data_IF_614428522998
#
_entry.id   IF_614428522998
#
_cell.length_a   1.000
_cell.length_b   1.000
_cell.length_c   1.000
_cell.angle_alpha   90.00
_cell.angle_beta   90.00
_cell.angle_gamma   90.00
#
_symmetry.space_group_name_H-M   'P 1'
#
loop_
_entity.id
_entity.type
_entity.pdbx_description
1 polymer ?
#
# COMPACT_ATOMS: atom_id res chain seq x y z
N UNK A 1 -82.18 11.91 5.64
CA UNK A 1 -81.74 10.96 4.89
C UNK A 1 -80.72 10.07 5.46
N UNK A 2 -80.87 8.97 6.71
CA UNK A 2 -80.37 8.72 7.84
C UNK A 2 -79.33 7.82 6.95
N UNK A 3 -78.25 7.29 7.40
CA UNK A 3 -76.88 6.96 7.33
C UNK A 3 -77.01 5.56 7.88
N UNK A 4 -77.20 4.48 7.51
CA UNK A 4 -77.12 3.17 8.82
C UNK A 4 -75.79 3.00 9.69
N UNK A 5 -75.92 2.84 10.71
CA UNK A 5 -74.74 3.28 11.89
C UNK A 5 -73.32 1.44 10.87
N UNK A 6 -74.21 0.76 10.71
CA UNK A 6 -73.25 -0.24 10.00
C UNK A 6 -72.38 -0.02 9.04
N UNK A 7 -71.91 1.01 8.36
CA UNK A 7 -71.59 1.69 7.34
C UNK A 7 -70.46 2.30 7.48
N UNK A 8 -70.44 3.03 8.39
CA UNK A 8 -69.64 3.97 9.15
C UNK A 8 -68.42 3.11 10.37
N UNK A 9 -69.10 2.29 10.66
CA UNK A 9 -67.93 1.12 11.08
C UNK A 9 -67.33 0.14 10.55
N UNK A 10 -67.68 -0.35 8.92
CA UNK A 10 -66.96 -0.50 7.96
C UNK A 10 -65.69 0.29 7.72
N UNK A 11 -65.97 1.30 7.33
CA UNK A 11 -65.32 2.38 6.85
C UNK A 11 -63.95 2.86 8.04
N UNK A 12 -64.11 2.55 9.16
CA UNK A 12 -63.13 3.09 9.88
C UNK A 12 -62.68 1.67 10.31
N UNK A 13 -62.79 0.94 10.02
CA UNK A 13 -61.85 -0.78 9.97
C UNK A 13 -60.49 -0.70 9.18
N UNK A 14 -61.69 -0.57 7.82
CA UNK A 14 -60.76 -0.43 6.05
C UNK A 14 -59.75 0.30 6.47
N UNK A 15 -60.07 1.49 6.77
CA UNK A 15 -58.86 3.22 7.02
C UNK A 15 -57.85 2.68 8.20
N UNK A 16 -58.05 1.75 9.24
CA UNK A 16 -57.38 1.54 10.15
C UNK A 16 -56.31 0.15 9.28
N UNK A 17 -56.85 -0.94 8.85
CA UNK A 17 -56.35 -1.62 8.23
C UNK A 17 -55.19 -1.18 7.46
N UNK A 18 -55.00 -0.49 6.62
CA UNK A 18 -54.54 0.54 5.87
C UNK A 18 -53.68 0.98 6.25
N UNK A 19 -53.87 1.79 6.93
CA UNK A 19 -52.82 2.49 7.73
C UNK A 19 -51.87 1.64 8.62
N UNK A 20 -52.23 0.56 9.16
CA UNK A 20 -51.03 -0.36 9.56
C UNK A 20 -50.46 -1.59 8.72
N UNK A 21 -50.75 -1.71 7.32
CA UNK A 21 -50.31 -1.83 6.70
C UNK A 21 -49.25 -1.38 6.27
N UNK A 22 -49.40 0.48 5.45
CA UNK A 22 -48.19 1.50 5.18
C UNK A 22 -47.56 1.30 6.58
N UNK A 23 -47.51 1.36 7.53
CA UNK A 23 -46.55 1.49 8.83
C UNK A 23 -45.64 0.42 8.86
N UNK A 24 -46.10 -1.03 8.28
CA UNK A 24 -45.33 -2.01 8.11
C UNK A 24 -44.41 -2.27 6.52
N UNK A 25 -44.82 -1.44 6.01
CA UNK A 25 -43.78 -1.28 4.66
C UNK A 25 -42.71 -0.30 4.80
N UNK A 26 -43.06 0.50 5.54
CA UNK A 26 -41.75 1.63 6.16
C UNK A 26 -40.28 1.42 7.00
N UNK A 27 -40.67 -0.35 7.24
CA UNK A 27 -39.92 -0.36 8.53
C UNK A 27 -38.85 -1.37 7.79
N UNK A 28 -38.48 -1.46 6.67
CA UNK A 28 -37.41 -2.72 6.30
C UNK A 28 -36.43 -1.97 4.85
N UNK A 29 -36.82 -0.53 4.95
CA UNK A 29 -35.05 -0.13 4.21
C UNK A 29 -33.99 0.52 5.37
N UNK A 30 -33.46 -0.65 5.75
CA UNK A 30 -32.26 -0.16 6.57
C UNK A 30 -31.30 -0.12 5.36
N UNK A 31 -30.59 0.91 4.93
CA UNK A 31 -29.66 0.81 4.18
C UNK A 31 -28.87 -0.29 4.85
N UNK A 32 -28.81 -1.32 3.99
CA UNK A 32 -27.45 -2.30 3.72
C UNK A 32 -26.22 -1.63 3.54
N UNK A 33 -26.05 -1.09 4.40
CA UNK A 33 -24.35 -0.53 4.57
C UNK A 33 -23.87 -1.91 4.85
N UNK A 34 -22.93 -2.19 2.95
CA UNK A 34 -21.90 -2.79 3.28
C UNK A 34 -21.13 -2.68 3.90
N UNK A 35 -21.33 -2.72 5.18
CA UNK A 35 -19.81 -2.67 6.00
C UNK A 35 -18.98 -3.93 5.26
N UNK A 36 -18.04 -3.28 4.76
CA UNK A 36 -16.89 -3.64 4.35
C UNK A 36 -16.07 -4.71 5.46
N UNK A 37 -16.04 -6.02 5.25
CA UNK A 37 -15.48 -7.02 6.12
C UNK A 37 -13.88 -6.56 6.72
N UNK A 38 -13.68 -5.74 7.33
CA UNK A 38 -12.44 -5.26 7.51
C UNK A 38 -11.46 -6.54 8.24
N UNK A 39 -11.04 -7.24 7.14
CA UNK A 39 -9.81 -8.42 7.73
C UNK A 39 -8.77 -7.96 9.12
N UNK A 40 -8.97 -8.35 10.33
CA UNK A 40 -7.62 -8.21 11.13
C UNK A 40 -6.40 -9.03 10.83
N UNK A 41 -5.25 -8.05 10.70
CA UNK A 41 -3.93 -8.76 10.91
C UNK A 41 -3.25 -8.29 11.75
N UNK A 42 -2.50 -9.56 12.05
CA UNK A 42 -1.21 -9.22 13.25
C UNK A 42 -0.48 -8.19 12.72
N UNK A 43 0.50 -7.09 13.21
CA UNK A 43 1.41 -6.90 12.89
C UNK A 43 2.75 -7.55 13.99
N UNK A 44 4.01 -7.81 13.38
CA UNK A 44 4.53 -8.29 14.15
C UNK A 44 5.67 -7.56 14.86
N UNK A 45 6.19 -7.76 15.80
CA UNK A 45 7.28 -7.66 16.82
C UNK A 45 7.84 -6.12 16.07
N UNK A 46 8.91 -5.74 16.44
CA UNK A 46 10.08 -4.92 15.34
C UNK A 46 10.90 -5.45 15.27
N UNK A 47 11.99 -5.72 14.53
CA UNK A 47 12.84 -6.50 14.18
C UNK A 47 14.16 -6.14 14.87
N UNK A 48 13.72 -4.61 15.39
CA UNK A 48 15.15 -3.75 16.36
C UNK A 48 14.09 -3.40 17.46
N UNK A 49 15.01 -3.27 18.19
CA UNK A 49 14.45 -2.61 19.75
C UNK A 49 14.52 -1.54 19.49
N UNK A 50 13.92 -0.41 19.41
CA UNK A 50 14.01 1.37 19.09
C UNK A 50 14.51 1.77 20.70
N UNK A 51 14.88 3.00 20.43
CA UNK A 51 15.16 3.31 21.78
C UNK A 51 13.31 4.10 22.03
N UNK A 52 12.99 4.14 23.15
CA UNK A 52 11.58 5.48 23.11
C UNK A 52 11.43 6.70 22.89
N UNK A 53 10.65 7.53 21.99
CA UNK A 53 10.68 8.49 21.66
C UNK A 53 10.77 9.22 23.11
N UNK A 54 11.49 10.25 23.13
CA UNK A 54 11.21 11.16 24.41
C UNK A 54 10.24 12.13 24.29
N UNK A 55 8.93 11.87 24.73
CA UNK A 55 7.21 12.53 24.87
C UNK A 55 8.16 13.59 26.00
N UNK A 56 6.79 14.72 25.48
CA UNK A 56 6.61 15.21 26.70
C UNK A 56 5.72 14.82 27.38
N UNK A 57 5.09 15.63 28.62
CA UNK A 57 4.14 15.19 29.48
C UNK A 57 2.63 15.31 28.60
N UNK A 58 2.27 16.20 28.00
CA UNK A 58 0.93 16.34 26.85
C UNK A 58 0.66 15.36 26.16
N UNK A 59 1.59 14.65 25.15
CA UNK A 59 2.15 13.97 24.42
C UNK A 59 1.99 12.51 25.07
N UNK A 60 2.60 12.26 26.13
CA UNK A 60 2.31 10.81 26.80
C UNK A 60 0.80 10.74 27.20
N UNK A 61 0.18 11.95 27.58
CA UNK A 61 -1.25 12.05 28.23
C UNK A 61 -1.97 11.56 27.29
N UNK A 62 -1.76 12.23 25.89
CA UNK A 62 -2.84 12.03 24.60
C UNK A 62 -2.61 10.65 23.85
N UNK A 63 -1.24 9.61 24.21
CA UNK A 63 -1.47 8.77 23.91
C UNK A 63 -1.69 7.64 25.08
N UNK A 64 -1.76 7.81 25.86
CA UNK A 64 -2.56 6.85 27.19
C UNK A 64 -3.99 7.26 27.24
N UNK A 65 -4.42 8.13 26.59
CA UNK A 65 -5.65 8.26 26.16
C UNK A 65 -6.36 7.63 24.56
N UNK A 66 -5.36 7.68 23.85
CA UNK A 66 -5.55 7.18 22.33
C UNK A 66 -5.49 5.58 22.80
N UNK A 67 -4.52 4.85 24.07
CA UNK A 67 -4.03 3.49 23.90
C UNK A 67 -4.05 2.83 22.76
N UNK A 68 -4.54 2.34 21.63
CA UNK A 68 -4.54 2.03 20.32
C UNK A 68 -5.00 2.72 19.15
N UNK A 69 -3.95 2.71 18.03
CA UNK A 69 -4.00 2.97 16.95
C UNK A 69 -4.68 2.23 15.57
N UNK A 70 -5.73 2.61 15.24
CA UNK A 70 -6.43 1.88 14.42
C UNK A 70 -5.37 1.79 12.52
N UNK A 71 -5.47 1.19 11.94
CA UNK A 71 -4.22 1.16 10.97
C UNK A 71 -5.30 0.80 9.92
N UNK A 72 -5.13 0.98 9.21
CA UNK A 72 -5.86 0.56 7.69
C UNK A 72 -4.57 0.01 6.86
N UNK A 73 -4.59 -0.84 5.75
CA UNK A 73 -3.89 -1.58 4.63
C UNK A 73 -4.74 -1.66 3.46
N UNK A 74 -4.39 -1.66 2.53
CA UNK A 74 -4.60 -2.12 1.27
C UNK A 74 -4.45 -4.06 1.50
N UNK A 75 -5.00 -4.65 1.15
CA UNK A 75 -4.94 -6.02 0.83
C UNK A 75 -4.64 -6.12 -0.55
N UNK A 76 -3.36 -5.87 -1.07
CA UNK A 76 -3.37 -5.71 -2.47
C UNK A 76 -1.80 -6.61 -2.58
N UNK A 77 -1.76 -7.28 -3.69
CA UNK A 77 -0.55 -7.77 -4.20
C UNK A 77 1.07 -6.88 -4.09
N UNK A 78 1.50 -6.31 -3.20
CA UNK A 78 2.01 -5.22 -3.21
C UNK A 78 3.45 -5.10 -2.75
N UNK A 79 3.97 -6.48 -2.53
CA UNK A 79 5.42 -6.95 -2.16
C UNK A 79 6.40 -6.23 -3.03
N UNK A 80 7.43 -6.13 -2.23
CA UNK A 80 7.50 -6.36 -0.79
C UNK A 80 7.52 -4.99 0.13
N UNK A 81 6.49 -3.68 -0.88
CA UNK A 81 6.03 -2.62 0.72
C UNK A 81 5.09 -3.23 1.27
N UNK A 82 4.20 -4.00 1.24
CA UNK A 82 3.31 -4.75 1.58
C UNK A 82 2.38 -6.23 1.56
N UNK A 83 2.62 -6.55 2.64
CA UNK A 83 2.75 -8.59 2.54
C UNK A 83 1.97 -8.83 3.15
N UNK A 84 0.55 -8.90 2.32
CA UNK A 84 -0.33 -9.96 3.59
C UNK A 84 -0.64 -11.46 3.23
N UNK A 85 -0.28 -12.42 4.92
CA UNK A 85 -0.08 -13.70 4.36
C UNK A 85 -1.64 -14.39 4.90
N UNK A 86 -1.73 -15.45 4.40
CA UNK A 86 -3.08 -16.01 4.58
C UNK A 86 -3.44 -16.97 5.96
N UNK A 87 -2.24 -16.38 7.09
CA UNK A 87 -2.17 -16.25 8.67
C UNK A 87 -2.95 -14.99 8.88
N UNK A 88 -3.18 -14.27 8.32
CA UNK A 88 -3.99 -12.75 8.76
C UNK A 88 -2.44 -11.72 9.37
N UNK A 89 -1.40 -12.10 8.76
CA UNK A 89 0.10 -11.00 9.15
C UNK A 89 0.36 -10.09 8.41
N UNK A 90 0.67 -9.37 8.81
CA UNK A 90 1.16 -7.69 8.04
C UNK A 90 2.70 -7.64 8.09
N UNK A 91 2.89 -7.70 6.50
CA UNK A 91 4.75 -7.65 6.60
C UNK A 91 5.06 -6.98 5.77
N UNK A 92 6.25 -6.31 5.73
CA UNK A 92 7.12 -5.69 4.20
C UNK A 92 7.42 -4.38 5.04
N UNK A 93 7.87 -3.96 3.92
CA UNK A 93 8.59 -2.65 4.12
C UNK A 93 7.91 -1.42 5.46
N UNK A 94 6.65 -1.26 5.11
CA UNK A 94 5.90 -0.60 5.88
C UNK A 94 5.49 -1.18 7.05
N UNK A 95 5.24 -2.64 7.30
CA UNK A 95 4.98 -2.92 8.47
C UNK A 95 6.34 -3.17 9.30
N UNK A 96 7.31 -2.65 8.67
CA UNK A 96 8.64 -2.68 9.43
C UNK A 96 8.72 -1.33 10.37
N UNK A 97 8.52 -0.03 9.53
CA UNK A 97 8.15 1.02 9.62
C UNK A 97 7.45 1.61 11.01
N UNK A 98 6.40 0.97 10.32
CA UNK A 98 5.11 0.97 11.84
C UNK A 98 5.38 0.31 12.80
N UNK A 99 6.16 -0.96 12.79
CA UNK A 99 6.25 -1.74 14.30
C UNK A 99 7.53 -1.24 15.08
N UNK A 100 8.70 -0.05 14.35
CA UNK A 100 9.41 0.58 14.60
C UNK A 100 8.59 1.96 15.22
N UNK A 101 8.09 2.64 15.03
CA UNK A 101 7.60 3.90 14.95
C UNK A 101 6.68 3.57 16.50
N UNK A 102 5.80 2.71 15.91
CA UNK A 102 4.73 2.04 17.20
C UNK A 102 5.38 1.76 18.36
N UNK A 103 6.52 1.16 18.32
CA UNK A 103 7.72 0.82 19.88
C UNK A 103 7.95 1.99 20.15
N UNK A 104 8.19 2.71 19.10
CA UNK A 104 9.07 4.43 19.87
C UNK A 104 8.10 5.13 20.90
N UNK A 105 6.70 4.73 20.18
CA UNK A 105 5.65 5.72 21.02
C UNK A 105 5.28 5.02 22.32
N UNK A 106 5.87 3.90 22.37
CA UNK A 106 4.66 2.68 23.53
C UNK A 106 3.57 2.76 22.82
N UNK A 107 2.83 2.49 21.86
CA UNK A 107 1.31 2.54 21.64
C UNK A 107 1.13 1.30 20.93
N UNK A 108 -0.05 0.70 21.70
CA UNK A 108 -0.56 -0.53 20.38
C UNK A 108 -0.91 -0.56 18.99
N UNK A 109 -1.35 -1.25 18.59
CA UNK A 109 -1.65 -1.10 17.39
C UNK A 109 -2.86 -2.14 17.03
N UNK A 110 -4.27 -2.13 15.94
CA UNK A 110 -4.21 -2.47 15.29
C UNK A 110 -4.60 -2.40 14.04
N UNK A 111 -4.66 -3.54 13.22
CA UNK A 111 -4.43 -3.26 11.73
C UNK A 111 -5.72 -3.97 11.03
N UNK A 112 -5.99 -3.50 10.19
CA UNK A 112 -7.52 -3.80 9.20
C UNK A 112 -7.43 -3.45 7.75
N UNK A 113 -7.72 -5.11 6.80
CA UNK A 113 -7.47 -4.29 5.41
C UNK A 113 -8.38 -4.16 4.72
N UNK A 114 -8.63 -3.50 4.16
CA UNK A 114 -9.34 -3.38 2.97
C UNK A 114 -9.52 -4.07 1.72
N UNK A 115 -10.25 -4.41 1.51
CA UNK A 115 -10.14 -5.05 -0.47
C UNK A 115 -9.37 -3.91 -1.67
N UNK A 116 -9.52 -2.71 -1.17
CA UNK A 116 -9.76 -1.75 -2.56
C UNK A 116 -9.04 -0.61 -1.46
N UNK A 117 -7.90 0.47 -1.94
CA UNK A 117 -7.27 1.30 -1.69
C UNK A 117 -8.33 2.69 -1.08
N UNK A 118 -9.78 2.94 -2.05
CA UNK A 118 -10.66 3.62 -1.92
C UNK A 118 -11.15 3.21 -0.64
N UNK A 119 -11.71 2.29 -0.40
CA UNK A 119 -12.79 1.87 0.93
C UNK A 119 -11.47 2.41 2.52
N UNK A 120 -10.61 1.78 2.37
CA UNK A 120 -9.54 2.32 3.24
C UNK A 120 -8.87 3.82 3.08
N UNK A 121 -9.19 5.20 2.21
CA UNK A 121 -9.36 6.16 2.22
C UNK A 121 -11.11 6.90 2.79
N UNK A 122 -11.68 6.14 2.28
CA UNK A 122 -12.91 6.59 2.62
C UNK A 122 -12.91 6.17 4.55
N UNK A 123 -12.56 5.21 4.71
CA UNK A 123 -12.65 4.83 6.54
C UNK A 123 -11.72 5.93 6.84
N UNK A 124 -10.88 6.00 6.28
CA UNK A 124 -9.58 7.51 7.26
C UNK A 124 -10.45 8.46 6.84
N UNK A 125 -10.67 9.11 6.29
CA UNK A 125 -11.94 10.01 6.40
C UNK A 125 -13.24 10.31 7.37
N UNK A 126 -14.08 8.86 7.23
CA UNK A 126 -15.01 8.80 8.29
C UNK A 126 -14.12 8.57 9.79
N UNK A 127 -12.75 8.64 10.22
CA UNK A 127 -12.30 8.31 10.71
C UNK A 127 -12.31 7.37 11.75
N UNK A 128 -12.93 5.93 10.88
CA UNK A 128 -12.95 4.60 11.44
C UNK A 128 -11.74 3.89 11.98
N UNK A 129 -10.46 4.25 11.12
CA UNK A 129 -9.06 4.14 11.44
C UNK A 129 -8.57 5.90 11.33
N UNK A 130 -7.12 5.42 11.84
CA UNK A 130 -6.54 6.82 12.62
C UNK A 130 -5.79 7.00 11.22
N UNK A 131 -4.67 6.25 10.84
CA UNK A 131 -3.99 5.95 9.76
C UNK A 131 -4.20 4.95 8.40
N UNK A 132 -3.35 5.51 7.38
CA UNK A 132 -3.41 4.50 6.16
C UNK A 132 -1.57 3.98 6.03
N UNK A 133 -1.37 2.72 5.73
CA UNK A 133 -0.10 2.76 5.28
C UNK A 133 0.41 2.97 3.80
N UNK A 134 1.82 3.11 3.36
CA UNK A 134 1.96 2.95 2.05
C UNK A 134 1.17 3.95 0.97
N UNK A 135 1.00 5.32 1.82
CA UNK A 135 0.22 5.68 0.86
C UNK A 135 1.47 6.96 0.05
N UNK A 136 0.74 6.90 -1.14
CA UNK A 136 1.78 7.38 -1.91
C UNK A 136 0.60 8.44 -3.16
N UNK A 137 1.41 8.50 -4.93
CA UNK A 137 0.57 9.54 -5.34
C UNK A 137 -0.62 9.49 -6.06
N UNK A 138 -1.27 8.35 -5.42
CA UNK A 138 -3.11 8.16 -5.27
C UNK A 138 -3.07 9.03 -4.09
N UNK A 139 -3.08 8.85 -2.96
CA UNK A 139 -3.60 9.23 -1.60
C UNK A 139 -3.39 10.49 -1.98
N UNK A 140 -2.53 11.32 -2.11
CA UNK A 140 -2.01 12.53 -2.33
C UNK A 140 -2.89 13.38 -3.25
N UNK A 141 -3.45 12.83 -4.06
CA UNK A 141 -4.43 13.48 -4.82
C UNK A 141 -6.08 13.80 -3.89
N UNK A 142 -5.71 13.22 -2.76
CA UNK A 142 -7.28 13.25 -1.95
C UNK A 142 -6.79 14.20 -1.12
N UNK A 143 -8.19 15.34 -0.78
CA UNK A 143 -7.83 16.37 0.01
C UNK A 143 -8.50 15.71 1.20
N UNK A 144 -8.27 16.30 2.17
CA UNK A 144 -8.62 16.36 3.77
C UNK A 144 -7.25 15.13 4.32
N UNK A 145 -6.32 14.60 3.07
CA UNK A 145 -5.55 14.07 4.06
C UNK A 145 -4.28 14.84 4.40
N UNK A 146 -3.41 14.09 5.50
CA UNK A 146 -2.02 14.73 5.41
C UNK A 146 -1.08 13.55 5.51
N UNK A 147 0.59 14.17 5.17
CA UNK A 147 1.06 12.85 5.01
C UNK A 147 2.44 12.99 5.92
N UNK A 148 2.94 11.92 6.54
CA UNK A 148 4.14 12.22 7.32
C UNK A 148 5.03 12.41 6.06
N UNK A 149 6.36 12.52 6.53
CA UNK A 149 7.54 12.58 5.65
C UNK A 149 8.03 11.30 5.10
N UNK A 150 8.23 11.26 3.83
CA UNK A 150 8.37 9.55 3.04
C UNK A 150 9.54 8.73 3.68
N UNK A 151 9.04 7.82 4.19
CA UNK A 151 10.44 6.39 5.03
C UNK A 151 10.49 5.60 3.63
N UNK A 152 10.19 5.78 1.96
CA UNK A 152 10.86 5.08 1.33
C UNK A 152 10.57 5.97 0.19
N UNK A 153 11.59 5.88 -1.03
CA UNK A 153 11.29 6.80 -2.63
C UNK A 153 10.51 6.24 -3.52
N UNK A 154 8.98 6.43 -4.04
CA UNK A 154 8.78 5.94 -4.77
C UNK A 154 8.98 6.59 -6.25
N UNK A 155 9.82 5.64 -6.95
CA UNK A 155 10.40 5.31 -8.28
C UNK A 155 9.20 5.39 -9.38
N UNK A 156 8.47 5.22 -9.69
CA UNK A 156 7.66 5.07 -10.95
C UNK A 156 8.88 4.85 -12.01
N UNK A 157 8.43 3.65 -12.64
CA UNK A 157 9.37 2.71 -14.23
C UNK A 157 8.49 2.53 -15.22
N UNK A 158 8.47 2.10 -15.74
CA UNK A 158 8.40 1.29 -17.39
C UNK A 158 8.75 -0.01 -17.05
N UNK A 159 8.25 -0.82 -17.57
CA UNK A 159 8.36 -2.24 -17.69
C UNK A 159 7.78 -2.81 -18.78
N UNK A 160 8.87 -3.24 -19.52
CA UNK A 160 8.05 -3.84 -20.94
C UNK A 160 8.65 -5.01 -20.83
N UNK A 161 8.13 -5.66 -22.19
CA UNK A 161 8.95 -7.35 -22.79
C UNK A 161 10.58 -6.77 -23.02
N UNK A 162 11.70 -7.88 -22.67
CA UNK A 162 12.85 -7.45 -22.62
C UNK A 162 13.55 -7.50 -24.44
N UNK A 163 12.71 -8.20 -25.68
CA UNK A 163 12.78 -7.93 -26.35
C UNK A 163 12.10 -6.64 -27.47
N UNK A 164 11.79 -6.21 -26.69
CA UNK A 164 11.01 -4.36 -27.28
C UNK A 164 11.20 -3.76 -26.89
N UNK A 165 11.48 -2.96 -28.15
CA UNK A 165 12.59 -1.79 -28.39
C UNK A 165 11.91 -0.57 -28.99
N UNK A 166 10.38 -0.65 -28.88
CA UNK A 166 10.18 0.20 -29.65
C UNK A 166 8.97 1.03 -28.81
N UNK A 167 9.56 1.12 -27.45
CA UNK A 167 9.01 2.09 -25.88
C UNK A 167 9.81 3.20 -26.14
N UNK A 168 9.02 4.56 -25.54
CA UNK A 168 9.96 5.71 -26.07
C UNK A 168 9.34 5.80 -24.38
N UNK A 169 9.81 6.80 -23.59
CA UNK A 169 9.25 7.84 -22.83
C UNK A 169 8.15 8.55 -23.23
N UNK A 170 7.34 9.04 -23.76
CA UNK A 170 6.34 9.55 -24.31
C UNK A 170 5.34 8.14 -24.34
N UNK A 171 5.44 7.12 -24.98
CA UNK A 171 4.30 5.87 -24.70
C UNK A 171 3.79 6.45 -25.59
N UNK A 172 3.59 7.01 -26.26
CA UNK A 172 2.52 7.78 -27.58
C UNK A 172 2.23 6.50 -27.93
N UNK A 173 0.57 6.35 -28.02
CA UNK A 173 -0.13 4.72 -29.28
C UNK A 173 0.17 3.64 -28.60
N UNK A 174 0.66 3.60 -27.15
CA UNK A 174 0.88 2.61 -26.50
C UNK A 174 -0.33 1.93 -25.25
N UNK A 175 -0.88 0.53 -25.60
CA UNK A 175 -1.43 0.22 -24.01
C UNK A 175 -1.21 0.24 -22.89
N UNK A 176 -0.82 0.74 -21.83
CA UNK A 176 -0.30 0.76 -20.62
C UNK A 176 -1.49 0.25 -19.39
N UNK A 177 -0.92 -0.62 -18.94
CA UNK A 177 -1.95 -1.16 -17.80
C UNK A 177 -0.84 -0.29 -16.22
N UNK A 178 -1.69 -0.02 -15.56
CA UNK A 178 -0.98 0.48 -13.91
C UNK A 178 -1.93 -0.17 -12.64
N UNK A 179 -1.73 -0.23 -11.50
CA UNK A 179 -2.15 -0.91 -10.43
C UNK A 179 -3.29 0.23 -10.13
N UNK A 180 -4.76 -0.61 -10.04
CA UNK A 180 -5.34 0.21 -9.24
C UNK A 180 -5.05 0.55 -8.25
N UNK A 181 -4.85 2.13 -7.82
CA UNK A 181 -4.83 2.99 -6.68
C UNK A 181 -3.02 3.37 -6.71
N UNK A 182 -2.66 2.85 -7.52
CA UNK A 182 -1.22 3.49 -7.44
C UNK A 182 -1.02 4.92 -8.04
N UNK A 183 -1.58 5.53 -8.79
CA UNK A 183 -1.72 7.13 -9.10
C UNK A 183 -3.22 7.13 -9.30
N UNK A 184 -3.48 8.62 -9.25
CA UNK A 184 -4.74 9.40 -9.94
C UNK A 184 -4.69 9.14 -11.38
N UNK A 185 -6.09 8.65 -11.73
CA UNK A 185 -6.54 8.83 -13.13
C UNK A 185 -6.19 10.09 -14.00
N UNK A 186 -6.35 11.40 -13.38
CA UNK A 186 -6.43 12.29 -14.04
C UNK A 186 -4.92 12.66 -13.95
N UNK A 187 -4.13 12.20 -13.40
CA UNK A 187 -2.59 12.35 -13.32
C UNK A 187 -2.17 11.30 -14.30
N UNK A 188 -2.56 10.66 -14.51
CA UNK A 188 -2.00 9.33 -15.74
C UNK A 188 -2.30 9.72 -17.16
N UNK A 189 -3.85 10.35 -17.14
CA UNK A 189 -3.89 10.70 -18.64
C UNK A 189 -3.43 12.27 -18.61
N UNK A 190 -2.81 13.09 -18.15
CA UNK A 190 -2.22 14.26 -18.42
C UNK A 190 -0.79 14.13 -18.67
N UNK A 191 -0.08 12.86 -18.14
CA UNK A 191 1.20 12.62 -18.07
C UNK A 191 1.15 11.79 -19.76
N UNK A 192 0.35 11.01 -20.04
CA UNK A 192 0.47 9.76 -21.29
C UNK A 192 -1.09 9.90 -22.11
N UNK A 193 -1.22 11.58 -22.13
CA UNK A 193 -2.69 11.85 -23.62
C UNK A 193 -2.89 11.12 -24.69
N UNK A 194 -1.58 10.07 -25.28
CA UNK A 194 -2.06 9.43 -26.10
C UNK A 194 -2.17 8.07 -25.98
N UNK A 195 -1.52 8.11 -24.77
CA UNK A 195 -1.69 6.56 -24.48
C UNK A 195 -3.48 5.97 -24.07
N UNK A 196 -3.18 4.27 -24.54
CA UNK A 196 -4.94 3.90 -24.26
C UNK A 196 -4.27 3.30 -22.55
N UNK A 197 -4.91 3.52 -21.37
CA UNK A 197 -4.29 3.32 -19.93
C UNK A 197 -5.76 2.75 -19.20
N UNK A 198 -5.03 1.40 -18.54
CA UNK A 198 -6.38 0.54 -18.14
C UNK A 198 -5.88 0.40 -16.77
N UNK A 199 -6.48 -0.19 -15.89
CA UNK A 199 -6.02 -0.09 -14.36
C UNK A 199 -6.20 -1.77 -14.00
N UNK A 200 -5.23 -2.36 -13.09
CA UNK A 200 -5.34 -3.84 -12.86
C UNK A 200 -5.44 -3.86 -11.79
N UNK A 201 -6.01 -4.73 -11.16
CA UNK A 201 -6.76 -5.44 -9.88
C UNK A 201 -5.39 -5.67 -8.70
N UNK A 202 -4.81 -6.45 -9.49
CA UNK A 202 -3.58 -6.66 -9.13
C UNK A 202 -2.15 -6.58 -9.88
N UNK A 203 -0.98 -6.78 -9.14
CA UNK A 203 0.39 -6.75 -9.92
C UNK A 203 0.50 -8.13 -11.15
N UNK A 204 0.04 -9.17 -10.22
CA UNK A 204 -0.15 -10.56 -10.95
C UNK A 204 -0.77 -10.20 -12.10
N UNK A 205 -1.69 -9.87 -12.17
CA UNK A 205 -2.50 -9.23 -13.95
C UNK A 205 -2.24 -8.76 -14.84
N UNK A 206 -1.76 -7.47 -13.91
CA UNK A 206 -1.04 -6.37 -14.81
C UNK A 206 0.15 -7.09 -15.96
N UNK A 207 1.18 -7.97 -14.94
CA UNK A 207 2.97 -8.42 -15.42
C UNK A 207 1.99 -9.43 -16.46
N UNK A 208 1.57 -10.24 -15.96
CA UNK A 208 0.77 -11.30 -17.07
C UNK A 208 0.22 -10.42 -18.28
N UNK A 209 -0.62 -9.30 -18.41
CA UNK A 209 -1.07 -9.20 -19.74
C UNK A 209 -0.03 -8.55 -20.45
N UNK A 210 1.09 -7.84 -19.60
CA UNK A 210 2.09 -7.42 -20.60
C UNK A 210 2.97 -8.34 -20.76
N UNK A 211 3.38 -9.33 -20.05
CA UNK A 211 4.38 -10.71 -20.75
C UNK A 211 2.79 -11.64 -22.17
N UNK A 212 2.09 -11.66 -22.19
CA UNK A 212 1.38 -12.02 -23.11
C UNK A 212 1.02 -11.26 -24.30
N UNK A 213 1.43 -9.69 -24.06
CA UNK A 213 1.63 -8.37 -24.75
C UNK A 213 -0.15 -8.06 -25.30
N UNK A 214 -1.26 -8.50 -24.44
CA UNK A 214 -2.38 -7.75 -24.00
C UNK A 214 -2.43 -6.09 -23.80
N UNK A 215 -1.11 -6.00 -23.32
CA UNK A 215 -0.53 -4.26 -23.32
C UNK A 215 0.75 -4.40 -23.51
N UNK A 216 1.47 -3.01 -24.02
CA UNK A 216 2.61 -2.57 -24.46
C UNK A 216 3.73 -2.63 -23.18
N UNK A 217 2.93 -1.54 -22.10
CA UNK A 217 4.27 -1.39 -21.04
C UNK A 217 2.89 -1.38 -19.67
N UNK A 218 3.53 -1.79 -18.36
CA UNK A 218 3.57 -1.59 -17.28
C UNK A 218 3.88 -0.34 -16.48
N UNK A 219 3.46 0.45 -15.77
CA UNK A 219 4.45 1.43 -15.07
C UNK A 219 3.87 1.69 -13.77
N UNK A 220 4.49 1.42 -12.50
CA UNK A 220 4.44 1.01 -11.12
C UNK A 220 5.39 1.29 -10.60
N UNK A 221 5.84 1.01 -9.35
CA UNK A 221 6.88 1.13 -8.66
C UNK A 221 8.47 0.58 -9.23
N UNK A 222 9.52 0.45 -8.58
CA UNK A 222 10.71 0.36 -9.71
C UNK A 222 10.94 -1.21 -8.39
N UNK A 223 10.98 -1.18 -6.98
CA UNK A 223 11.13 -1.93 -6.22
C UNK A 223 10.18 -3.17 -6.28
N UNK A 224 8.88 -3.05 -6.12
CA UNK A 224 8.05 -4.11 -6.94
C UNK A 224 8.17 -4.40 -8.21
N UNK A 225 8.36 -3.79 -9.26
CA UNK A 225 8.69 -4.02 -10.60
C UNK A 225 9.98 -5.31 -10.52
N UNK A 226 10.85 -4.51 -9.97
CA UNK A 226 12.23 -5.55 -9.85
C UNK A 226 12.34 -7.05 -9.09
N UNK A 227 10.92 -6.54 -7.94
CA UNK A 227 10.88 -7.58 -6.85
C UNK A 227 9.98 -8.81 -7.56
N UNK A 228 8.75 -8.22 -8.69
CA UNK A 228 8.13 -9.57 -9.34
C UNK A 228 9.11 -9.72 -10.36
N UNK A 229 9.82 -9.37 -10.96
CA UNK A 229 11.01 -9.71 -12.16
C UNK A 229 12.06 -11.13 -11.83
N UNK A 230 12.55 -10.33 -10.62
CA UNK A 230 13.58 -11.67 -9.74
C UNK A 230 12.79 -12.71 -9.58
N UNK A 231 11.64 -12.95 -9.08
CA UNK A 231 10.48 -14.10 -8.47
C UNK A 231 10.15 -14.43 -9.94
N UNK A 232 10.31 -14.09 -11.05
CA UNK A 232 9.97 -14.37 -12.58
C UNK A 232 10.09 -14.28 -13.63
N UNK A 233 11.82 -14.62 -13.23
CA UNK A 233 12.90 -14.27 -14.90
C UNK A 233 12.42 -14.54 -15.97
N UNK A 234 11.38 -15.70 -15.88
CA UNK A 234 10.44 -16.47 -17.27
C UNK A 234 10.03 -15.76 -17.92
N UNK A 235 9.14 -15.15 -17.39
CA UNK A 235 8.22 -13.67 -17.94
C UNK A 235 9.06 -12.93 -19.37
N UNK A 236 10.26 -12.95 -18.76
CA UNK A 236 11.23 -11.93 -19.82
C UNK A 236 10.83 -10.30 -19.71
N UNK A 237 10.37 -10.25 -18.37
CA UNK A 237 10.03 -8.54 -18.55
C UNK A 237 11.02 -7.92 -18.04
N UNK A 238 11.49 -6.42 -18.28
CA UNK A 238 12.50 -5.80 -17.57
C UNK A 238 11.94 -4.64 -17.75
N UNK A 239 12.47 -3.97 -16.59
CA UNK A 239 12.60 -2.31 -16.27
C UNK A 239 13.22 -1.64 -17.53
N UNK A 240 12.68 -0.69 -17.83
CA UNK A 240 13.39 0.11 -19.61
C UNK A 240 13.83 1.24 -19.30
N UNK A 241 12.84 2.49 -18.41
CA UNK A 241 12.98 3.45 -17.98
C UNK A 241 12.48 4.19 -16.99
N UNK A 242 12.76 5.24 -16.49
CA UNK A 242 11.99 5.73 -15.09
C UNK A 242 10.65 6.38 -15.89
N UNK A 243 9.57 6.09 -15.51
CA UNK A 243 8.35 6.87 -16.17
C UNK A 243 8.43 8.42 -16.14
N UNK A 244 7.45 8.85 -16.93
CA UNK A 244 7.27 10.51 -16.34
C UNK A 244 6.07 10.68 -15.18
N UNK A 245 5.63 10.08 -14.57
CA UNK A 245 5.31 10.49 -13.45
C UNK A 245 6.01 11.13 -12.16
N UNK A 246 5.73 12.33 -11.70
CA UNK A 246 6.03 12.97 -10.81
C UNK A 246 6.76 12.04 -9.39
N UNK A 247 7.39 12.11 -9.30
CA UNK A 247 8.46 11.42 -8.11
C UNK A 247 7.26 11.75 -6.82
N UNK A 248 7.30 10.67 -6.56
CA UNK A 248 6.72 10.61 -4.77
C UNK A 248 7.50 9.83 -4.25
N UNK A 249 7.20 9.29 -3.01
CA UNK A 249 7.60 8.84 -1.91
C UNK A 249 5.93 7.60 -1.22
N UNK A 250 6.58 6.83 -0.71
CA UNK A 250 6.02 5.90 0.28
C UNK A 250 5.60 6.88 2.17
N UNK A 251 4.50 6.94 2.42
CA UNK A 251 4.53 7.64 3.61
C UNK A 251 3.23 7.15 4.34
N UNK A 252 3.21 7.65 5.37
CA UNK A 252 1.42 7.03 6.03
C UNK A 252 0.61 8.27 6.16
N UNK A 253 -0.48 8.14 5.78
CA UNK A 253 -1.59 8.99 5.36
C UNK A 253 -2.27 9.19 6.88
N UNK A 254 -2.96 10.55 7.12
CA UNK A 254 -3.81 10.70 8.61
C UNK A 254 -4.50 11.97 8.05
N UNK A 255 -5.78 11.66 8.30
CA UNK A 255 -6.73 12.90 8.41
C UNK A 255 -5.79 13.97 8.67
N UNK A 256 -6.32 15.42 7.72
CA UNK A 256 -5.73 16.79 7.98
C UNK A 256 -5.77 17.19 9.18
N UNK A 257 -6.75 17.27 9.96
CA UNK A 257 -6.47 17.54 11.32
C UNK A 257 -6.00 16.67 12.65
N UNK A 258 -5.77 15.71 12.42
CA UNK A 258 -4.75 14.73 13.17
C UNK A 258 -3.44 14.93 13.54
N UNK A 259 -2.87 16.70 13.78
CA UNK A 259 -1.95 17.21 13.35
C UNK A 259 -0.98 17.01 14.63
N UNK A 260 -1.07 16.36 15.89
CA UNK A 260 -0.50 15.72 16.93
C UNK A 260 -0.25 14.20 16.38
N UNK A 261 -0.91 13.48 16.38
CA UNK A 261 -0.59 12.05 15.48
C UNK A 261 0.73 12.24 14.15
N UNK A 262 0.43 13.11 13.38
CA UNK A 262 1.48 13.37 12.51
C UNK A 262 2.58 13.96 12.85
N UNK A 263 2.69 15.11 13.82
CA UNK A 263 3.91 15.12 14.49
C UNK A 263 4.64 13.91 15.42
N UNK A 264 3.88 13.55 15.80
CA UNK A 264 4.66 12.38 16.45
C UNK A 264 5.56 11.50 15.67
N UNK A 265 4.44 10.55 14.82
CA UNK A 265 5.05 9.94 13.52
C UNK A 265 6.42 10.58 12.86
N UNK A 266 6.60 11.92 12.89
CA UNK A 266 7.69 12.19 11.58
C UNK A 266 8.61 12.31 12.52
N UNK A 267 8.78 12.78 13.94
CA UNK A 267 9.42 12.68 14.97
C UNK A 267 10.08 11.49 15.37
N UNK A 268 9.18 10.38 15.25
CA UNK A 268 9.64 9.29 15.56
C UNK A 268 10.28 8.91 14.09
N UNK A 269 10.07 8.88 13.25
CA UNK A 269 10.74 8.73 12.11
C UNK A 269 11.91 9.15 11.71
N UNK A 270 12.06 10.66 12.16
CA UNK A 270 13.26 11.65 12.01
C UNK A 270 14.96 10.46 13.08
N UNK A 271 13.74 10.31 14.06
CA UNK A 271 15.03 9.26 15.14
C UNK A 271 15.10 8.09 14.87
N UNK A 272 14.65 7.35 13.71
CA UNK A 272 15.35 6.21 13.52
C UNK A 272 16.75 6.06 12.69
N UNK A 273 16.78 7.42 12.08
CA UNK A 273 17.97 7.62 11.42
C UNK A 273 18.42 6.65 9.84
N UNK A 274 19.33 7.05 9.65
CA UNK A 274 19.98 5.99 8.32
C UNK A 274 20.13 5.06 8.74
N UNK A 275 20.94 4.78 9.77
CA UNK A 275 21.16 3.03 9.65
C UNK A 275 20.12 2.19 9.64
N UNK A 276 18.89 2.66 10.38
CA UNK A 276 17.71 1.65 10.51
C UNK A 276 16.57 2.03 9.06
N UNK A 277 17.02 2.94 8.33
CA UNK A 277 16.21 2.46 7.48
C UNK A 277 17.16 2.10 5.68
N UNK A 278 18.39 1.89 6.22
CA UNK A 278 19.50 1.05 5.32
C UNK A 278 18.90 -0.57 5.80
N UNK A 279 19.13 -0.97 7.24
CA UNK A 279 18.37 -2.03 7.31
C UNK A 279 17.00 -2.74 6.86
N UNK A 280 15.92 -2.01 6.80
CA UNK A 280 14.44 -1.99 6.26
C UNK A 280 14.58 -2.46 4.92
N UNK A 281 15.54 -1.45 4.51
CA UNK A 281 15.70 -1.62 2.76
C UNK A 281 16.15 -2.78 2.52
N UNK A 282 17.53 -2.81 2.92
CA UNK A 282 18.14 -4.23 2.68
C UNK A 282 17.62 -5.56 3.28
N UNK A 283 16.57 -5.99 4.05
CA UNK A 283 15.85 -6.63 4.43
C UNK A 283 14.81 -7.28 3.33
N UNK A 284 14.30 -6.14 2.34
CA UNK A 284 12.91 -6.51 1.92
C UNK A 284 13.68 -6.52 0.17
N UNK A 285 14.69 -5.41 0.10
CA UNK A 285 15.46 -5.78 -1.41
C UNK A 285 17.04 -6.39 -1.29
N UNK A 286 17.18 -7.37 -0.42
CA UNK A 286 18.00 -7.95 -0.88
C UNK A 286 17.96 -8.84 -1.97
N UNK A 287 19.13 -8.83 -2.93
CA UNK A 287 19.21 -9.57 -4.16
C UNK A 287 18.50 -9.30 -5.16
N UNK A 288 17.72 -7.77 -5.00
CA UNK A 288 17.19 -7.05 -6.33
C UNK A 288 17.88 -6.12 -7.42
N UNK A 289 19.43 -6.36 -6.63
CA UNK A 289 20.09 -5.99 -7.41
C UNK A 289 20.63 -4.38 -6.57
N UNK A 290 22.18 -3.87 -6.61
CA UNK A 290 22.59 -2.74 -5.81
C UNK A 290 21.67 -1.54 -6.23
N UNK A 291 21.33 -1.54 -7.36
CA UNK A 291 20.55 -0.57 -8.15
C UNK A 291 19.23 -0.07 -7.43
N UNK A 292 18.63 -0.91 -7.02
CA UNK A 292 17.47 -0.94 -6.16
C UNK A 292 17.34 0.38 -5.05
N UNK A 293 18.62 -0.29 -4.30
CA UNK A 293 19.03 0.36 -2.81
C UNK A 293 19.39 1.69 -3.00
N UNK A 294 20.25 2.19 -4.69
CA UNK A 294 20.20 3.54 -4.53
C UNK A 294 21.71 3.80 -4.53
N UNK A 295 22.14 2.26 -2.88
CA UNK A 295 23.38 2.09 -2.35
C UNK A 295 24.57 1.93 -3.28
N UNK A 296 25.59 2.57 -4.06
CA UNK A 296 26.75 1.77 -4.37
C UNK A 296 27.31 1.29 -2.99
N UNK A 297 27.79 0.36 -2.78
CA UNK A 297 28.46 -0.35 -1.81
C UNK A 297 29.90 0.43 -1.60
N UNK A 298 30.08 1.66 -1.11
CA UNK A 298 31.62 2.32 -0.70
C UNK A 298 32.36 1.58 -0.53
N UNK A 299 32.88 0.65 -1.06
CA UNK A 299 34.58 0.09 -0.32
C UNK A 299 35.25 1.31 -0.16
N UNK A 300 35.83 1.40 1.21
CA UNK A 300 37.27 1.67 1.22
C UNK A 300 38.34 1.45 0.45
N UNK A 301 39.41 2.50 0.59
CA UNK A 301 40.40 2.01 -0.72
C UNK A 301 41.16 1.03 -0.11
N UNK A 302 41.26 -0.04 1.15
CA UNK A 302 41.85 -0.97 1.46
C UNK A 302 40.72 -1.96 0.88
N UNK A 303 39.68 -2.14 0.93
CA UNK A 303 38.74 -3.25 0.50
C UNK A 303 38.66 -3.30 -1.23
N UNK A 304 39.11 -1.69 -1.71
CA UNK A 304 39.25 -2.22 -3.06
C UNK A 304 40.28 -2.48 -3.37
N UNK A 305 41.75 -2.69 -3.02
CA UNK A 305 42.74 -3.20 -2.66
C UNK A 305 42.85 -4.47 -2.69
N UNK A 306 41.60 -4.85 -1.07
CA UNK A 306 41.22 -6.58 -1.52
C UNK A 306 41.00 -7.10 -2.53
N UNK A 307 40.20 -6.34 -3.18
CA UNK A 307 39.02 -7.30 -4.18
C UNK A 307 40.38 -7.24 -5.71
N UNK A 308 40.98 -5.66 -5.62
CA UNK A 308 41.78 -6.23 -6.94
C UNK A 308 42.65 -7.20 -7.27
N UNK A 309 43.37 -7.77 -5.83
CA UNK A 309 44.09 -8.42 -5.03
C UNK A 309 43.83 -9.68 -5.52
N UNK A 310 42.67 -9.85 -4.72
CA UNK A 310 41.69 -11.59 -4.70
C UNK A 310 40.32 -11.71 -6.19
N UNK A 311 40.81 -11.71 -6.92
CA UNK A 311 39.87 -11.78 -8.27
C UNK A 311 38.68 -12.86 -8.33
N UNK A 312 38.94 -13.73 -7.37
CA UNK A 312 38.58 -14.92 -7.27
C UNK A 312 37.83 -15.18 -6.21
N UNK A 313 36.86 -15.78 -5.88
CA UNK A 313 36.08 -15.69 -4.54
C UNK A 313 35.36 -17.45 -4.36
N UNK A 314 36.23 -18.38 -3.87
CA UNK A 314 36.29 -19.72 -3.95
C UNK A 314 34.83 -20.01 -2.83
N UNK A 315 33.90 -20.15 -3.44
CA UNK A 315 32.65 -20.50 -2.68
C UNK A 315 32.37 -22.24 -2.63
N UNK A 316 32.34 -22.87 -1.30
CA UNK A 316 32.21 -24.41 -1.22
C UNK A 316 30.95 -24.64 -0.85
N UNK A 317 30.13 -25.38 -1.38
CA UNK A 317 29.01 -25.62 -1.34
C UNK A 317 28.48 -27.43 -0.90
N UNK A 318 27.55 -27.36 -0.31
CA UNK A 318 27.20 -29.53 -0.40
C UNK A 318 25.82 -29.66 -1.68
N UNK A 319 25.62 -30.20 -1.79
CA UNK A 319 24.25 -30.37 -2.67
C UNK A 319 23.44 -30.66 -2.04
N UNK A 320 22.23 -29.98 -2.18
CA UNK A 320 21.28 -29.87 -0.94
C UNK A 320 20.15 -29.75 -2.72
N UNK A 321 19.69 -30.69 -3.04
CA UNK A 321 18.33 -30.60 -4.03
C UNK A 321 16.75 -30.44 -3.52
N UNK A 322 16.30 -29.33 -3.78
CA UNK A 322 16.45 -28.63 -5.32
C UNK A 322 17.43 -27.20 -5.42
N UNK A 323 17.55 -27.25 -4.22
CA UNK A 323 18.28 -25.66 -4.12
C UNK A 323 20.09 -25.31 -4.98
N UNK A 324 20.77 -26.68 -4.39
CA UNK A 324 21.84 -26.59 -4.92
C UNK A 324 22.38 -28.27 -5.28
N UNK A 325 22.81 -28.28 -6.28
CA UNK A 325 22.89 -29.49 -7.13
C UNK A 325 24.03 -29.09 -8.69
N UNK A 326 24.64 -30.07 -9.00
CA UNK A 326 25.29 -30.02 -9.68
C UNK A 326 24.75 -31.13 -11.13
N UNK A 327 24.67 -30.08 -12.45
CA UNK A 327 24.24 -31.19 -13.36
C UNK A 327 24.84 -32.49 -13.87
#
# INVERSE_FOLDING_TARGET
MNMSPSKALIETRILRFTLCALMLLAGVWSPSGHAAQNLPFALGAPFLSPHALHLGSDDRQWLDEHKVLRVGIAIADYEPIDITSDRNRYQGVSADYLSLITAKLGIAVRVSGFAKREEGVEALLAGEIDLLTSANGYERAVKGLAFTQDYLPDRSVVVGRGNDTSLSTALDGKRLVVLDGYADADVLHRVYPKSEISLAPTLYSAMEALAQGDVDAFIGNDVIARSYNAQRPYLGLQVKFESLLPPTGFSFAMRQDDTRLLTLFNRALAELGDSVNREVQSRWTAGLGADVAGQRIHLTAAEQLWLRNHSQVIVASTQHPPYIFKD
#
